data_IF_382013603006
#
_entry.id   IF_382013603006
#
_cell.length_a   1.000
_cell.length_b   1.000
_cell.length_c   1.000
_cell.angle_alpha   90.00
_cell.angle_beta   90.00
_cell.angle_gamma   90.00
#
_symmetry.space_group_name_H-M   'P 1'
#
loop_
_entity.id
_entity.type
_entity.pdbx_description
1 polymer ?
#
# COMPACT_ATOMS: atom_id res chain seq x y z
N UNK A 1 -26.64 50.31 -33.92
CA UNK A 1 -26.10 49.50 -35.12
C UNK A 1 -24.84 48.64 -35.01
N UNK A 2 -23.60 48.92 -34.86
CA UNK A 2 -22.35 48.89 -34.44
C UNK A 2 -22.37 48.57 -32.89
N UNK A 3 -22.40 49.37 -32.22
CA UNK A 3 -22.19 49.24 -30.46
C UNK A 3 -23.59 48.29 -30.62
N UNK A 4 -24.69 48.07 -30.93
CA UNK A 4 -25.79 47.43 -31.09
C UNK A 4 -25.23 45.38 -31.77
N UNK A 5 -24.42 45.31 -31.87
CA UNK A 5 -23.70 44.16 -32.19
C UNK A 5 -22.39 43.64 -31.34
N UNK A 6 -21.65 44.77 -31.18
CA UNK A 6 -20.23 44.94 -30.64
C UNK A 6 -20.73 44.10 -29.19
N UNK A 7 -21.56 45.13 -28.41
CA UNK A 7 -21.81 44.19 -27.13
C UNK A 7 -22.59 42.85 -26.71
N UNK A 8 -23.13 41.94 -27.84
CA UNK A 8 -23.75 40.90 -27.36
C UNK A 8 -22.28 40.08 -27.82
N UNK A 9 -21.38 40.35 -29.15
CA UNK A 9 -20.36 39.50 -29.12
C UNK A 9 -19.24 39.19 -28.07
N UNK A 10 -19.08 40.85 -27.17
CA UNK A 10 -18.52 40.84 -26.15
C UNK A 10 -18.51 40.13 -24.98
N UNK A 11 -19.91 39.85 -24.84
CA UNK A 11 -20.29 39.22 -23.67
C UNK A 11 -20.67 37.75 -24.34
N UNK A 12 -20.23 37.41 -25.48
CA UNK A 12 -19.99 36.07 -25.98
C UNK A 12 -18.56 35.44 -26.07
N UNK A 13 -18.21 36.47 -26.33
CA UNK A 13 -15.88 36.21 -25.98
C UNK A 13 -15.58 36.79 -24.65
N UNK A 14 -16.32 37.11 -23.65
CA UNK A 14 -16.22 36.67 -21.83
C UNK A 14 -16.90 35.25 -21.42
N UNK A 15 -18.09 34.73 -22.16
CA UNK A 15 -18.03 33.85 -21.90
C UNK A 15 -17.14 32.28 -22.33
N UNK A 16 -17.29 32.76 -23.70
CA UNK A 16 -16.29 31.65 -24.15
C UNK A 16 -14.96 31.02 -23.17
N UNK A 17 -14.01 32.18 -22.77
CA UNK A 17 -12.95 32.62 -21.97
C UNK A 17 -13.34 31.92 -20.89
N UNK A 18 -14.44 32.43 -20.33
CA UNK A 18 -14.91 31.59 -18.53
C UNK A 18 -14.81 30.55 -19.31
N UNK A 19 -15.44 29.54 -20.10
CA UNK A 19 -16.13 28.35 -20.51
C UNK A 19 -14.68 27.64 -20.25
N UNK A 20 -14.01 28.33 -20.83
CA UNK A 20 -12.27 27.85 -21.36
C UNK A 20 -11.60 27.36 -20.21
N UNK A 21 -11.89 28.34 -19.27
CA UNK A 21 -10.88 28.51 -17.98
C UNK A 21 -11.69 27.50 -16.90
N UNK A 22 -13.21 27.52 -16.86
CA UNK A 22 -13.58 26.78 -16.00
C UNK A 22 -13.32 25.61 -16.29
N UNK A 23 -13.06 24.78 -17.37
CA UNK A 23 -13.19 23.66 -18.23
C UNK A 23 -11.64 23.01 -17.29
N UNK A 24 -11.03 23.64 -17.99
CA UNK A 24 -9.39 23.67 -17.29
C UNK A 24 -9.43 23.06 -16.01
N UNK A 25 -9.66 24.49 -14.98
CA UNK A 25 -9.67 24.45 -13.53
C UNK A 25 -10.09 23.04 -12.96
N UNK A 26 -12.14 22.62 -13.41
CA UNK A 26 -12.46 21.07 -13.32
C UNK A 26 -11.68 20.27 -13.91
N UNK A 27 -10.90 19.92 -14.96
CA UNK A 27 -9.51 18.83 -15.47
C UNK A 27 -8.54 18.56 -14.15
N UNK A 28 -8.50 19.61 -14.06
CA UNK A 28 -7.05 19.52 -12.96
C UNK A 28 -7.62 19.17 -11.75
N UNK A 29 -8.47 19.85 -11.31
CA UNK A 29 -9.13 19.79 -9.66
C UNK A 29 -9.60 18.10 -9.68
N UNK A 30 -10.06 17.40 -11.07
CA UNK A 30 -10.62 15.83 -10.84
C UNK A 30 -9.41 14.67 -10.78
N UNK A 31 -8.32 15.74 -11.60
CA UNK A 31 -6.70 14.70 -11.73
C UNK A 31 -6.54 14.45 -10.03
N UNK A 32 -6.08 16.35 -9.43
CA UNK A 32 -5.77 15.78 -8.35
C UNK A 32 -6.38 14.99 -7.33
N UNK A 33 -7.80 15.17 -7.37
CA UNK A 33 -8.51 14.49 -6.32
C UNK A 33 -8.59 12.74 -6.66
N UNK A 34 -8.11 12.07 -7.85
CA UNK A 34 -7.74 11.03 -8.31
C UNK A 34 -6.46 10.60 -7.47
N UNK A 35 -5.56 11.10 -7.66
CA UNK A 35 -4.27 11.36 -7.44
C UNK A 35 -4.35 11.01 -5.39
N UNK A 36 -5.11 12.10 -5.16
CA UNK A 36 -4.78 12.48 -3.34
C UNK A 36 -5.80 10.92 -3.17
N UNK A 37 -6.76 10.58 -3.41
CA UNK A 37 -7.32 9.61 -3.17
C UNK A 37 -6.14 8.26 -3.62
N UNK A 38 -5.45 7.78 -4.50
CA UNK A 38 -4.63 6.80 -4.79
C UNK A 38 -3.72 6.98 -3.63
N UNK A 39 -2.96 8.01 -3.49
CA UNK A 39 -1.79 7.98 -2.19
C UNK A 39 -2.74 7.92 -0.78
N UNK A 40 -3.71 8.10 -0.67
CA UNK A 40 -4.77 7.78 1.28
C UNK A 40 -4.81 6.12 0.65
N UNK A 41 -4.87 5.90 -0.64
CA UNK A 41 -5.22 4.01 -0.40
C UNK A 41 -3.69 3.48 -0.72
N UNK A 42 -2.73 3.86 -0.88
CA UNK A 42 -1.34 3.41 -0.59
C UNK A 42 -0.91 3.20 0.62
N UNK A 43 -1.36 4.60 1.29
CA UNK A 43 -0.49 4.06 2.74
C UNK A 43 -1.97 3.24 3.68
N UNK A 44 -3.11 3.42 3.30
CA UNK A 44 -4.18 2.52 4.06
C UNK A 44 -3.89 1.15 3.56
N UNK A 45 -3.86 0.65 2.32
CA UNK A 45 -3.64 -0.47 1.76
C UNK A 45 -2.78 -1.19 2.25
N UNK A 46 -1.07 -0.83 2.92
CA UNK A 46 -0.21 -1.28 3.55
C UNK A 46 -0.54 -1.71 5.00
N UNK A 47 -1.70 -1.11 5.48
CA UNK A 47 -2.14 -1.45 6.95
C UNK A 47 -2.59 -3.25 6.80
N UNK A 48 -3.03 -3.74 5.47
CA UNK A 48 -3.50 -5.03 5.58
C UNK A 48 -2.21 -6.22 4.97
N UNK A 49 -1.14 -5.75 4.90
CA UNK A 49 0.30 -6.52 4.91
C UNK A 49 0.45 -7.42 6.07
N UNK A 50 0.18 -7.08 6.98
CA UNK A 50 0.57 -8.08 8.06
C UNK A 50 -0.49 -9.27 8.44
N UNK A 51 -0.96 -10.08 7.24
CA UNK A 51 -1.22 -11.29 7.13
C UNK A 51 -0.03 -11.90 6.23
N UNK A 52 1.33 -11.07 6.38
CA UNK A 52 2.93 -12.43 6.05
C UNK A 52 1.86 -13.71 6.91
N UNK A 53 1.73 -14.42 5.82
CA UNK A 53 1.19 -15.98 5.94
C UNK A 53 2.67 -16.48 6.34
N UNK A 54 2.25 -17.28 8.11
CA UNK A 54 3.32 -17.60 8.37
C UNK A 54 3.86 -18.67 8.19
N UNK A 55 4.96 -18.52 7.04
CA UNK A 55 5.62 -19.32 6.71
C UNK A 55 6.25 -20.08 7.15
N UNK A 56 6.90 -21.55 7.01
CA UNK A 56 7.55 -22.47 8.05
C UNK A 56 8.90 -21.95 7.80
N UNK A 57 9.69 -21.31 8.16
CA UNK A 57 11.00 -21.18 8.50
C UNK A 57 11.93 -22.38 9.37
N UNK A 58 13.43 -22.06 8.62
CA UNK A 58 14.01 -23.07 9.22
C UNK A 58 15.35 -22.70 10.11
N UNK A 59 14.14 -22.55 11.97
CA UNK A 59 15.53 -21.88 12.59
C UNK A 59 16.63 -22.71 13.50
N UNK A 60 16.81 -24.34 12.89
CA UNK A 60 17.85 -25.20 13.33
C UNK A 60 17.75 -26.85 12.94
N UNK A 61 18.79 -26.93 13.34
CA UNK A 61 18.61 -28.85 12.55
C UNK A 61 18.82 -29.86 13.67
N UNK A 62 18.05 -30.67 13.82
CA UNK A 62 17.94 -31.71 15.50
C UNK A 62 18.33 -33.16 14.66
N UNK A 63 19.31 -33.60 15.59
CA UNK A 63 20.55 -34.66 14.91
C UNK A 63 20.13 -35.15 15.98
N UNK A 64 20.38 -36.64 16.15
CA UNK A 64 20.82 -37.36 17.08
C UNK A 64 22.67 -38.19 17.26
N UNK A 65 23.43 -37.15 18.31
CA UNK A 65 24.55 -37.25 18.68
C UNK A 65 24.71 -38.96 19.80
N UNK A 66 25.39 -39.81 19.38
CA UNK A 66 25.32 -41.47 20.23
C UNK A 66 24.01 -41.22 20.77
N UNK A 67 23.65 -40.93 22.16
CA UNK A 67 22.77 -41.40 22.86
C UNK A 67 21.87 -40.36 23.45
N UNK A 68 22.15 -38.64 22.59
CA UNK A 68 21.58 -37.51 23.13
C UNK A 68 20.85 -37.08 21.63
N UNK A 69 19.87 -36.07 22.18
CA UNK A 69 19.46 -35.22 20.88
C UNK A 69 20.06 -33.94 20.61
N UNK A 70 20.94 -33.59 19.88
CA UNK A 70 21.71 -32.15 19.58
C UNK A 70 20.46 -31.23 18.76
N UNK A 71 21.09 -29.96 19.32
CA UNK A 71 20.26 -29.08 18.26
C UNK A 71 21.00 -27.69 17.87
N UNK A 72 20.92 -27.74 16.60
CA UNK A 72 22.07 -26.74 16.04
C UNK A 72 21.32 -25.63 15.95
N UNK A 73 20.69 -24.38 16.24
CA UNK A 73 20.36 -23.27 16.08
C UNK A 73 20.97 -22.49 14.82
N UNK A 74 20.02 -22.00 13.88
CA UNK A 74 20.78 -20.99 12.73
C UNK A 74 20.24 -19.71 13.57
N UNK A 75 18.78 -19.57 14.11
CA UNK A 75 18.35 -18.70 14.35
C UNK A 75 18.51 -18.77 16.13
N UNK A 76 19.35 -17.74 16.94
CA UNK A 76 19.22 -17.75 18.55
C UNK A 76 17.63 -16.92 18.73
N UNK A 77 16.83 -16.17 18.45
CA UNK A 77 15.43 -15.90 18.82
C UNK A 77 14.70 -17.36 19.46
N UNK A 78 14.71 -18.27 18.37
CA UNK A 78 14.34 -19.46 19.03
C UNK A 78 14.83 -20.29 20.39
N UNK A 79 15.93 -19.92 20.68
CA UNK A 79 16.63 -20.63 22.25
C UNK A 79 15.67 -20.50 23.17
N UNK A 80 14.94 -19.23 23.48
CA UNK A 80 14.03 -19.17 24.73
C UNK A 80 12.87 -20.06 24.53
N UNK A 81 12.34 -20.37 23.38
CA UNK A 81 11.07 -21.11 22.60
C UNK A 81 11.52 -22.31 23.29
N UNK A 82 12.64 -22.76 22.69
CA UNK A 82 13.02 -24.51 22.86
C UNK A 82 13.68 -24.96 24.17
N UNK A 83 14.71 -23.66 24.98
CA UNK A 83 14.26 -23.98 26.11
C UNK A 83 13.07 -23.96 27.48
N UNK A 84 11.68 -23.15 27.06
CA UNK A 84 10.69 -23.68 27.62
C UNK A 84 10.07 -24.76 26.99
N UNK A 85 10.15 -25.38 26.03
CA UNK A 85 9.50 -26.48 25.89
C UNK A 85 8.64 -26.30 24.93
N UNK A 86 8.54 -25.03 24.50
CA UNK A 86 7.20 -24.64 23.24
C UNK A 86 7.86 -25.17 21.84
N UNK A 87 7.30 -26.50 21.69
CA UNK A 87 7.80 -27.17 20.63
C UNK A 87 6.69 -28.40 20.64
N UNK A 88 6.31 -28.13 19.24
CA UNK A 88 5.14 -30.07 18.96
C UNK A 88 6.59 -30.66 18.04
N UNK A 89 6.66 -32.19 18.45
CA UNK A 89 6.91 -33.27 17.56
C UNK A 89 5.68 -33.67 17.03
N UNK A 90 5.94 -34.31 14.95
CA UNK A 90 4.81 -34.24 14.81
C UNK A 90 5.18 -35.91 13.86
N UNK A 91 5.00 -36.96 14.63
CA UNK A 91 4.88 -37.97 13.63
C UNK A 91 4.45 -38.37 12.06
N UNK A 92 5.24 -39.07 11.28
CA UNK A 92 4.65 -39.40 10.13
C UNK A 92 3.57 -40.02 9.95
#
# INVERSE_FOLDING_TARGET
MSLDLLLPFGILLILVIYLIYTRNKFEKDIVNTYEEKFEQWKEHSNSNSENKKVCKELVGIIYKEEYNITVELIDESVRRNLQQGKYKIKDK
#
